data_IF_506114196216
#
_entry.id   IF_506114196216
#
_cell.length_a   1.000
_cell.length_b   1.000
_cell.length_c   1.000
_cell.angle_alpha   90.00
_cell.angle_beta   90.00
_cell.angle_gamma   90.00
#
_symmetry.space_group_name_H-M   'P 1'
#
loop_
_entity.id
_entity.type
_entity.pdbx_description
1 polymer ?
#
# COMPACT_ATOMS: atom_id res chain seq x y z
N UNK A 1 -7.43 8.01 5.56
CA UNK A 1 -6.29 9.76 5.31
C UNK A 1 -5.50 9.45 5.25
N UNK A 2 -4.56 8.93 5.71
CA UNK A 2 -3.07 8.74 5.38
C UNK A 2 -3.10 8.33 4.12
N UNK A 3 -3.25 7.47 3.32
CA UNK A 3 -3.54 6.99 2.14
C UNK A 3 -3.77 8.30 0.64
N UNK A 4 -4.52 8.95 1.54
CA UNK A 4 -5.26 10.24 0.44
C UNK A 4 -3.95 10.65 0.68
N UNK A 5 -3.24 11.16 2.16
CA UNK A 5 -2.07 12.48 2.24
C UNK A 5 -0.65 12.08 1.19
N UNK A 6 -0.58 10.58 1.51
CA UNK A 6 0.87 9.42 0.51
C UNK A 6 0.01 10.17 -0.82
N UNK A 7 -0.71 9.76 -1.41
CA UNK A 7 -0.99 10.07 -2.88
C UNK A 7 -0.98 11.19 -2.73
N UNK A 8 -1.32 12.44 -2.66
CA UNK A 8 -1.65 13.87 -2.94
C UNK A 8 0.19 14.17 -2.80
N UNK A 9 0.58 13.92 -1.87
CA UNK A 9 2.16 14.35 -1.97
C UNK A 9 3.21 13.45 -3.25
N UNK A 10 2.69 12.24 -3.58
CA UNK A 10 3.67 11.75 -4.38
C UNK A 10 3.32 12.46 -6.22
N UNK A 11 1.64 12.85 -6.17
CA UNK A 11 1.12 12.93 -7.37
C UNK A 11 1.95 15.12 -7.35
N UNK A 12 2.44 15.79 -6.44
CA UNK A 12 2.69 16.61 -6.57
C UNK A 12 4.51 16.96 -6.99
N UNK A 13 5.22 16.01 -7.62
CA UNK A 13 6.16 15.96 -8.06
C UNK A 13 6.39 15.15 -9.13
N UNK A 14 5.35 14.11 -9.74
CA UNK A 14 5.98 13.40 -10.96
C UNK A 14 4.17 13.35 -11.22
N UNK A 15 4.83 12.07 -12.98
CA UNK A 15 3.34 11.97 -13.57
C UNK A 15 2.76 10.41 -12.65
N UNK A 16 2.34 10.36 -11.66
CA UNK A 16 2.17 8.67 -11.61
C UNK A 16 0.08 8.83 -11.42
N UNK A 17 0.54 7.12 -11.90
CA UNK A 17 -0.66 6.79 -11.88
C UNK A 17 -1.21 5.91 -10.74
N UNK A 18 -2.07 5.90 -9.84
CA UNK A 18 -2.67 4.91 -8.65
C UNK A 18 -3.70 4.23 -9.08
N UNK A 19 -3.60 3.15 -8.39
CA UNK A 19 -4.52 1.98 -8.55
C UNK A 19 -4.84 2.02 -7.12
N UNK A 20 -5.82 2.30 -6.82
CA UNK A 20 -6.69 1.69 -5.60
C UNK A 20 -6.85 0.63 -5.30
N UNK A 21 -6.31 -0.53 -4.86
CA UNK A 21 -7.00 -1.77 -4.43
C UNK A 21 -7.61 -1.78 -3.12
N UNK A 22 -8.70 -2.17 -3.42
CA UNK A 22 -9.82 -1.92 -1.69
C UNK A 22 -11.14 -2.64 -1.95
N UNK A 23 -11.35 -3.57 -0.91
CA UNK A 23 -12.89 -4.18 -1.16
C UNK A 23 -14.22 -2.98 -1.08
N UNK A 24 -15.29 -3.66 -2.01
CA UNK A 24 -16.33 -3.57 -2.73
C UNK A 24 -16.77 -2.61 -1.68
N UNK A 25 -16.76 -2.61 -0.13
CA UNK A 25 -17.46 -1.66 0.59
C UNK A 25 -16.76 -0.66 1.36
N UNK A 26 -15.64 -0.80 0.44
CA UNK A 26 -14.65 0.62 0.42
C UNK A 26 -14.64 1.03 -1.04
N UNK A 27 -14.94 0.98 -1.86
CA UNK A 27 -15.54 1.87 -3.04
C UNK A 27 -15.76 3.59 -2.52
N UNK A 28 -16.33 3.84 -1.77
CA UNK A 28 -17.26 5.25 -1.23
C UNK A 28 -15.95 6.19 -0.37
N UNK A 29 -14.83 5.23 -0.02
CA UNK A 29 -13.57 5.83 0.16
C UNK A 29 -12.74 6.04 -0.57
N UNK A 30 -12.61 5.14 -1.81
CA UNK A 30 -11.62 5.34 -2.79
C UNK A 30 -11.79 6.50 -4.16
N UNK A 31 -13.33 6.57 -4.28
CA UNK A 31 -13.96 7.52 -4.85
C UNK A 31 -13.94 9.01 -4.18
N UNK A 32 -13.55 9.33 -2.81
CA UNK A 32 -12.97 10.42 -2.23
C UNK A 32 -12.06 10.35 -2.88
N UNK A 33 -10.45 9.49 -2.70
CA UNK A 33 -9.40 9.97 -2.71
C UNK A 33 -9.34 10.34 -4.27
N UNK A 34 -10.18 9.38 -5.35
CA UNK A 34 -9.98 9.70 -6.58
C UNK A 34 -10.38 11.36 -7.09
N UNK A 35 -11.63 11.89 -5.85
CA UNK A 35 -12.15 13.24 -6.24
C UNK A 35 -10.99 14.35 -5.78
N UNK A 36 -10.33 13.59 -4.91
CA UNK A 36 -8.93 15.36 -4.33
C UNK A 36 -7.92 14.97 -5.62
N UNK A 37 -7.58 13.49 -5.80
CA UNK A 37 -6.32 13.41 -6.33
C UNK A 37 -6.51 14.02 -7.66
N UNK A 38 -7.50 13.49 -8.57
CA UNK A 38 -7.88 13.88 -10.14
C UNK A 38 -8.22 12.10 -10.59
N UNK A 39 -9.34 12.43 -11.38
CA UNK A 39 -9.67 11.30 -12.32
C UNK A 39 -8.56 10.60 -13.18
N UNK A 40 -7.93 11.65 -13.68
CA UNK A 40 -6.62 11.42 -15.03
C UNK A 40 -6.02 10.70 -14.18
N UNK A 41 -5.26 10.47 -12.96
CA UNK A 41 -4.07 9.98 -12.54
C UNK A 41 -4.84 8.70 -11.45
N UNK A 42 -5.50 8.57 -10.96
CA UNK A 42 -6.37 7.36 -10.15
C UNK A 42 -7.87 6.82 -10.39
N UNK A 43 -7.44 5.22 -10.33
CA UNK A 43 -8.67 4.76 -10.21
C UNK A 43 -8.64 3.70 -9.46
N UNK A 44 -9.92 2.82 -9.36
CA UNK A 44 -10.67 2.49 -8.76
C UNK A 44 -10.61 0.56 -8.65
N UNK A 45 -9.94 -0.21 -7.80
CA UNK A 45 -10.36 -1.33 -8.14
C UNK A 45 -11.33 -2.20 -7.52
N UNK A 46 -11.96 -1.23 -6.59
CA UNK A 46 -12.80 -1.95 -5.60
C UNK A 46 -14.21 -2.90 -6.51
N UNK A 47 -14.57 -2.31 -7.94
CA UNK A 47 -15.47 -3.40 -8.72
C UNK A 47 -15.08 -4.40 -9.65
N UNK A 48 -13.68 -4.25 -9.54
CA UNK A 48 -12.87 -5.22 -10.33
C UNK A 48 -12.60 -6.99 -9.96
N UNK A 49 -13.20 -7.74 -10.90
CA UNK A 49 -12.21 -9.24 -10.64
C UNK A 49 -11.14 -9.50 -10.38
N UNK A 50 -10.92 -10.76 -9.57
CA UNK A 50 -9.50 -10.79 -9.31
C UNK A 50 -8.67 -10.95 -10.11
N UNK A 51 -9.02 -11.33 -11.91
CA UNK A 51 -8.14 -11.78 -12.50
C UNK A 51 -7.50 -10.21 -12.97
N UNK A 52 -8.33 -9.03 -13.14
CA UNK A 52 -8.64 -8.06 -13.65
C UNK A 52 -7.36 -7.27 -12.29
N UNK A 53 -7.18 -7.88 -11.00
CA UNK A 53 -6.71 -6.92 -9.84
C UNK A 53 -5.42 -7.37 -10.60
N UNK A 54 -5.14 -8.81 -10.64
CA UNK A 54 -3.71 -9.86 -10.92
C UNK A 54 -3.01 -8.51 -12.19
N UNK A 55 -4.21 -8.23 -13.29
CA UNK A 55 -3.56 -7.30 -14.17
C UNK A 55 -2.74 -6.08 -13.85
N UNK A 56 -3.99 -5.68 -13.18
CA UNK A 56 -3.32 -4.60 -12.72
C UNK A 56 -2.20 -4.26 -11.92
N UNK A 57 -2.14 -5.12 -11.00
CA UNK A 57 -1.05 -5.33 -10.03
C UNK A 57 0.50 -5.27 -10.97
N UNK A 58 0.17 -6.58 -11.94
CA UNK A 58 1.19 -6.92 -13.39
C UNK A 58 2.11 -5.44 -13.93
N UNK A 59 0.68 -4.66 -13.46
CA UNK A 59 1.28 -3.25 -14.74
C UNK A 59 2.30 -2.29 -13.77
N UNK A 60 1.84 -2.65 -12.71
CA UNK A 60 2.26 -1.29 -11.60
C UNK A 60 3.78 -1.94 -11.50
N UNK A 61 4.63 -0.59 -10.83
CA UNK A 61 5.69 -0.69 -10.62
C UNK A 61 6.02 -1.05 -9.37
N UNK A 62 5.43 -0.45 -8.55
CA UNK A 62 5.36 -0.92 -6.96
C UNK A 62 4.02 -0.89 -6.28
N UNK A 63 4.09 -1.34 -5.40
CA UNK A 63 2.84 -1.74 -3.97
C UNK A 63 3.14 -1.09 -2.85
N UNK A 64 2.11 -0.12 -2.59
CA UNK A 64 2.45 0.55 -1.09
C UNK A 64 1.46 0.26 -0.22
N UNK A 65 0.96 -0.24 0.71
CA UNK A 65 -0.23 -1.19 1.51
C UNK A 65 0.02 -1.78 2.71
N UNK A 66 -1.34 -1.95 3.21
CA UNK A 66 -1.40 -2.99 4.33
C UNK A 66 -0.92 -4.26 3.92
N UNK A 67 -0.86 -5.43 5.03
CA UNK A 67 -0.72 -6.86 4.95
C UNK A 67 -1.68 -7.55 4.36
N UNK A 68 -2.51 -7.20 2.96
CA UNK A 68 -3.34 -7.83 1.85
C UNK A 68 -2.91 -8.78 0.73
N UNK A 69 -4.20 -9.32 0.10
CA UNK A 69 -4.41 -9.87 -1.49
C UNK A 69 -3.25 -9.30 -2.24
N UNK A 70 -3.04 -7.57 -2.21
CA UNK A 70 -2.22 -6.91 -2.94
C UNK A 70 -0.32 -7.07 -2.76
N UNK A 71 -0.30 -6.87 -1.72
CA UNK A 71 0.94 -7.25 -1.41
C UNK A 71 1.32 -8.26 -1.61
N UNK A 72 0.86 -9.61 -1.17
CA UNK A 72 1.42 -10.76 -1.60
C UNK A 72 1.28 -11.17 -3.19
N UNK A 73 0.38 -10.92 -3.92
CA UNK A 73 0.24 -10.75 -5.38
C UNK A 73 1.51 -10.03 -6.15
N UNK A 74 2.10 -8.54 -5.08
CA UNK A 74 3.08 -7.93 -5.81
C UNK A 74 4.12 -8.42 -5.70
N UNK A 75 4.36 -9.29 -4.25
CA UNK A 75 5.65 -9.78 -4.08
C UNK A 75 6.04 -10.81 -4.79
N UNK A 76 4.77 -12.02 -4.74
CA UNK A 76 5.12 -13.10 -5.75
C UNK A 76 5.41 -12.54 -7.39
N UNK A 77 4.83 -11.52 -8.26
CA UNK A 77 5.14 -11.13 -9.57
C UNK A 77 6.90 -9.74 -9.61
N UNK A 78 7.17 -10.36 -8.23
CA UNK A 78 8.92 -9.71 -8.28
C UNK A 78 8.38 -8.23 -8.13
N UNK A 79 7.79 -7.85 -7.66
CA UNK A 79 7.55 -6.45 -7.61
C UNK A 79 8.01 -5.56 -6.44
N UNK A 80 8.47 -4.34 -5.84
CA UNK A 80 9.14 -4.04 -5.00
C UNK A 80 7.91 -3.49 -4.28
N UNK A 81 7.63 -4.23 -2.87
CA UNK A 81 6.27 -3.78 -2.51
C UNK A 81 6.40 -3.60 -0.57
N UNK A 82 6.00 -2.91 -0.20
CA UNK A 82 5.64 -1.75 0.76
C UNK A 82 4.95 -2.06 1.77
N UNK A 83 5.11 -3.16 2.82
CA UNK A 83 3.78 -3.54 3.55
C UNK A 83 3.87 -2.86 4.83
N UNK A 84 2.73 -2.10 5.33
CA UNK A 84 2.76 -1.28 6.47
C UNK A 84 2.24 -2.92 7.44
N UNK A 85 3.12 -3.29 8.68
CA UNK A 85 2.80 -3.96 9.76
C UNK A 85 2.51 -3.34 10.70
N UNK A 86 0.98 -3.76 11.34
CA UNK A 86 0.58 -3.51 12.72
C UNK A 86 0.05 -4.36 13.47
N UNK A 87 -0.26 -5.43 12.76
CA UNK A 87 -1.16 -6.42 13.19
C UNK A 87 -1.28 -7.52 12.92
N UNK A 88 -0.06 -8.16 11.50
CA UNK A 88 0.33 -8.97 11.36
C UNK A 88 1.67 -9.32 11.66
N UNK A 89 1.65 -11.41 11.00
CA UNK A 89 3.28 -11.23 12.07
C UNK A 89 4.37 -11.05 10.92
N UNK A 90 5.32 -11.09 11.19
CA UNK A 90 6.68 -10.79 10.25
C UNK A 90 6.96 -12.16 8.97
N UNK A 91 6.51 -13.08 9.26
CA UNK A 91 6.48 -14.32 8.21
C UNK A 91 5.37 -14.24 7.66
N UNK A 92 4.56 -13.36 7.24
CA UNK A 92 3.70 -13.02 6.09
C UNK A 92 4.02 -11.92 5.30
N UNK A 93 5.51 -11.26 5.67
CA UNK A 93 6.38 -10.31 4.68
C UNK A 93 7.97 -11.04 5.00
N UNK A 94 8.01 -11.89 4.75
CA UNK A 94 9.36 -12.30 5.34
C UNK A 94 9.76 -13.59 3.95
N UNK A 95 8.91 -13.64 3.06
CA UNK A 95 8.98 -14.77 2.32
C UNK A 95 9.91 -14.16 0.80
N UNK A 96 9.87 -13.20 0.64
CA UNK A 96 10.93 -12.42 -0.68
C UNK A 96 11.26 -11.11 -0.35
N UNK A 97 12.17 -11.42 -1.14
CA UNK A 97 13.19 -9.89 -1.26
C UNK A 97 12.95 -8.85 -2.06
N UNK A 98 11.72 -8.80 -2.32
CA UNK A 98 10.95 -7.75 -2.61
C UNK A 98 10.37 -7.23 -1.66
N UNK A 99 9.84 -7.96 -0.54
CA UNK A 99 9.29 -7.31 0.34
C UNK A 99 9.88 -5.93 1.14
N UNK A 100 9.07 -5.11 1.56
CA UNK A 100 10.42 -3.75 2.20
C UNK A 100 9.18 -3.66 3.32
N UNK A 101 9.21 -4.01 4.26
CA UNK A 101 8.46 -3.11 5.78
C UNK A 101 8.28 -2.03 5.98
N UNK A 102 7.29 -1.54 6.47
CA UNK A 102 7.72 -0.29 7.41
C UNK A 102 6.48 -0.34 8.84
N UNK A 103 6.94 -0.61 9.35
CA UNK A 103 6.80 -0.50 11.01
C UNK A 103 6.83 0.58 12.16
N UNK A 104 5.72 0.50 13.30
CA UNK A 104 6.01 1.93 14.15
C UNK A 104 7.50 1.90 14.19
N UNK A 105 8.28 3.36 14.60
CA UNK A 105 8.82 3.62 15.20
C UNK A 105 9.22 2.80 16.96
N UNK A 106 10.69 2.77 17.04
CA UNK A 106 10.91 2.12 18.42
C UNK A 106 10.03 0.49 18.56
N UNK A 107 9.33 -0.28 17.48
CA UNK A 107 8.60 -1.56 17.93
C UNK A 107 9.88 -2.69 17.30
N UNK A 108 10.17 -3.53 17.75
CA UNK A 108 10.41 -4.84 17.31
C UNK A 108 9.87 -5.46 16.65
N UNK A 109 9.57 -5.94 15.33
CA UNK A 109 8.83 -6.37 14.37
C UNK A 109 8.81 -8.07 14.76
N UNK A 110 9.12 -8.53 15.68
CA UNK A 110 9.19 -9.78 16.30
C UNK A 110 7.81 -9.29 17.52
N UNK A 111 8.01 -8.74 17.94
CA UNK A 111 6.37 -8.27 18.75
C UNK A 111 4.92 -8.01 18.33
N UNK A 112 5.09 -7.81 16.78
CA UNK A 112 4.20 -7.37 15.80
C UNK A 112 3.22 -8.57 15.41
N UNK A 113 2.06 -8.78 16.21
CA UNK A 113 1.19 -10.34 15.89
C UNK A 113 -0.17 -9.99 15.76
N UNK A 114 -0.90 -10.93 15.44
CA UNK A 114 -2.72 -10.62 15.19
C UNK A 114 -3.05 -10.16 16.81
N UNK A 115 -3.44 -8.99 17.06
CA UNK A 115 -4.50 -8.13 18.10
C UNK A 115 -3.11 -7.70 18.66
N UNK A 116 -1.99 -6.85 17.85
CA UNK A 116 -1.24 -5.96 18.48
C UNK A 116 -1.54 -4.72 19.00
N UNK A 117 -3.26 -4.02 18.12
CA UNK A 117 -3.71 -3.04 17.71
C UNK A 117 -2.86 -1.69 18.43
N UNK A 118 -1.39 -1.94 17.39
CA UNK A 118 -0.69 -0.63 17.52
C UNK A 118 -1.44 0.38 16.69
N UNK A 119 -1.53 1.51 16.88
CA UNK A 119 -1.88 2.77 16.55
C UNK A 119 -0.98 3.35 15.08
N UNK A 120 -2.38 3.06 14.19
CA UNK A 120 -2.52 3.69 12.86
C UNK A 120 -1.04 4.56 12.21
N UNK A 121 -1.93 5.57 13.41
CA UNK A 121 -0.96 7.05 12.99
C UNK A 121 0.29 6.62 13.52
N UNK A 122 0.67 5.81 13.97
CA UNK A 122 2.43 6.14 14.31
C UNK A 122 3.13 5.74 13.52
N UNK A 123 2.94 5.22 12.21
CA UNK A 123 3.14 5.40 10.66
C UNK A 123 2.85 6.34 9.67
N UNK A 124 3.96 7.58 9.67
CA UNK A 124 3.21 8.90 9.32
C UNK A 124 3.72 8.57 7.92
N UNK A 125 3.08 9.62 6.97
CA UNK A 125 3.37 9.75 5.22
C UNK A 125 5.01 9.66 4.68
N UNK A 126 5.54 10.60 5.91
CA UNK A 126 7.49 10.84 5.53
C UNK A 126 7.78 9.50 5.76
N UNK A 127 7.38 8.99 6.76
CA UNK A 127 8.44 7.73 7.11
C UNK A 127 7.55 6.43 5.50
N UNK A 128 7.00 6.71 5.13
CA UNK A 128 6.32 5.73 4.17
C UNK A 128 7.03 6.05 2.53
N UNK A 129 7.37 7.88 2.56
CA UNK A 129 8.08 8.60 1.93
C UNK A 129 9.65 8.08 1.65
N UNK A 130 10.00 8.15 2.68
CA UNK A 130 11.42 7.67 2.72
C UNK A 130 11.59 5.98 2.55
N UNK A 131 10.92 5.48 2.65
CA UNK A 131 11.19 3.97 1.92
C UNK A 131 10.71 3.94 0.71
N UNK A 132 10.20 4.43 0.42
CA UNK A 132 9.76 4.42 -1.44
C UNK A 132 11.06 5.35 -2.28
N UNK A 133 11.46 6.70 -1.74
CA UNK A 133 11.93 7.70 -2.70
C UNK A 133 12.69 6.82 -3.61
N UNK A 134 13.34 5.66 -3.19
CA UNK A 134 14.65 5.04 -4.54
C UNK A 134 13.78 4.21 -5.25
N UNK A 135 12.23 3.70 -5.36
CA UNK A 135 12.24 3.02 -6.17
C UNK A 135 10.77 4.15 -7.17
N UNK A 136 10.56 5.50 -6.93
CA UNK A 136 10.19 6.54 -7.64
C UNK A 136 10.60 7.33 -8.43
#
# INVERSE_FOLDING_TARGET
ENFTKLIMKLNEHDNFYFYLLCGQNDEKNAQKIINKVGKKNCMSLATKDVSEIIYYIYCSDIFIGNDSFGHHVSSQMSKPSFVILLDSPKAYSDYSKNQKRIIPPNIDINQINHGSNLNPNSITVDMVLEKVKDFI
#
